data_IF_637209222996
#
_entry.id   IF_637209222996
#
_cell.length_a   1.000
_cell.length_b   1.000
_cell.length_c   1.000
_cell.angle_alpha   90.00
_cell.angle_beta   90.00
_cell.angle_gamma   90.00
#
_symmetry.space_group_name_H-M   'P 1'
#
loop_
_entity.id
_entity.type
_entity.pdbx_description
1 polymer ?
#
# COMPACT_ATOMS: atom_id res chain seq x y z
N UNK A 1 9.24 -19.51 -10.33
CA UNK A 1 9.08 -18.28 -9.76
C UNK A 1 7.73 -17.79 -9.30
N UNK A 2 7.14 -17.24 -8.31
CA UNK A 2 5.97 -16.73 -7.96
C UNK A 2 5.93 -15.44 -7.59
N UNK A 3 4.95 -14.47 -8.13
CA UNK A 3 4.60 -13.13 -7.62
C UNK A 3 3.63 -13.06 -6.66
N UNK A 4 3.60 -12.34 -5.69
CA UNK A 4 2.43 -11.88 -5.25
C UNK A 4 2.27 -10.50 -5.25
N UNK A 5 0.56 -9.79 -5.51
CA UNK A 5 0.52 -8.60 -5.78
C UNK A 5 -0.13 -7.64 -4.49
N UNK A 6 -0.71 -6.63 -3.87
CA UNK A 6 -1.41 -6.01 -3.29
C UNK A 6 -1.87 -5.19 -3.45
N UNK A 7 -3.10 -4.89 -3.72
CA UNK A 7 -3.62 -3.39 -4.36
C UNK A 7 -4.63 -2.67 -3.06
N UNK A 8 -3.93 -1.51 -2.96
CA UNK A 8 -4.70 -0.89 -1.56
C UNK A 8 -5.63 0.15 -1.73
N UNK A 9 -6.74 0.66 -1.27
CA UNK A 9 -7.82 1.90 -1.60
C UNK A 9 -7.65 2.89 -0.23
N UNK A 10 -6.89 3.27 -0.15
CA UNK A 10 -6.78 4.57 1.10
C UNK A 10 -7.33 5.61 0.63
N UNK A 11 -8.42 6.02 2.23
CA UNK A 11 -9.03 7.28 1.88
C UNK A 11 -8.39 7.98 3.18
N UNK A 12 -8.24 9.37 2.89
CA UNK A 12 -7.56 10.23 3.24
C UNK A 12 -8.29 11.31 3.75
N UNK A 13 -9.35 11.20 4.64
CA UNK A 13 -10.70 12.41 5.34
C UNK A 13 -9.95 13.44 5.57
N UNK A 14 -8.62 13.71 6.14
CA UNK A 14 -7.96 14.77 6.26
C UNK A 14 -7.25 15.76 5.40
N UNK A 15 -7.29 15.13 4.23
CA UNK A 15 -6.55 15.69 3.26
C UNK A 15 -7.38 16.88 3.12
N UNK A 16 -6.34 17.99 2.33
CA UNK A 16 -7.20 19.47 2.27
C UNK A 16 -6.58 19.83 0.42
N UNK A 17 -6.13 19.34 0.26
CA UNK A 17 -5.31 19.52 -1.07
C UNK A 17 -4.14 17.99 -1.30
N UNK A 18 -3.81 18.36 -2.97
CA UNK A 18 -3.21 17.22 -3.25
C UNK A 18 -1.21 16.75 -2.92
N UNK A 19 -1.02 18.20 -2.22
CA UNK A 19 -0.36 18.08 -1.27
C UNK A 19 -0.40 17.42 0.28
N UNK A 20 -1.17 17.14 -0.10
CA UNK A 20 -1.51 16.59 1.78
C UNK A 20 -1.31 15.22 1.14
N UNK A 21 -1.88 14.42 0.17
CA UNK A 21 -2.11 13.26 -0.37
C UNK A 21 -0.83 12.95 -0.55
N UNK A 22 0.07 14.03 -1.36
CA UNK A 22 1.40 13.08 -1.83
C UNK A 22 2.16 12.73 -0.37
N UNK A 23 1.75 13.80 0.54
CA UNK A 23 2.83 13.32 1.78
C UNK A 23 2.31 12.42 2.31
N UNK A 24 1.26 11.96 2.91
CA UNK A 24 0.65 10.63 3.21
C UNK A 24 1.32 9.48 1.82
N UNK A 25 0.96 9.38 1.11
CA UNK A 25 1.23 8.69 -0.03
C UNK A 25 2.49 8.13 -0.08
N UNK A 26 3.60 9.09 -0.17
CA UNK A 26 5.11 9.47 0.15
C UNK A 26 5.51 8.40 1.17
N UNK A 27 4.90 8.92 2.41
CA UNK A 27 5.00 8.18 3.81
C UNK A 27 4.78 6.65 3.57
N UNK A 28 3.76 6.46 3.49
CA UNK A 28 3.74 4.84 3.59
C UNK A 28 4.10 4.02 2.03
N UNK A 29 4.48 4.70 1.00
CA UNK A 29 5.57 3.97 0.10
C UNK A 29 6.48 3.58 0.80
N UNK A 30 7.44 4.41 1.64
CA UNK A 30 8.51 4.52 2.18
C UNK A 30 8.48 3.70 3.17
N UNK A 31 7.83 3.80 4.08
CA UNK A 31 7.62 2.94 5.65
C UNK A 31 7.22 1.38 4.81
N UNK A 32 6.48 1.19 3.98
CA UNK A 32 6.87 -0.19 3.70
C UNK A 32 7.72 -0.97 2.32
N UNK A 33 8.45 0.25 2.24
CA UNK A 33 9.47 -0.27 1.58
C UNK A 33 10.59 -0.37 2.55
N UNK A 34 11.03 -0.26 3.64
CA UNK A 34 11.68 -0.21 4.80
C UNK A 34 11.21 -1.03 5.04
N UNK A 35 10.14 -1.96 5.86
CA UNK A 35 9.75 -2.77 6.93
C UNK A 35 9.56 -4.05 5.76
N UNK A 36 9.60 -4.30 4.51
CA UNK A 36 9.53 -5.60 3.84
C UNK A 36 10.72 -5.44 2.50
N UNK A 37 10.89 -6.42 1.52
CA UNK A 37 11.46 -6.52 0.46
C UNK A 37 10.19 -6.41 -0.49
N UNK A 38 9.60 -5.44 -1.08
CA UNK A 38 8.79 -4.64 -1.83
C UNK A 38 9.17 -3.68 -2.73
N UNK A 39 8.25 -4.05 -4.22
CA UNK A 39 8.41 -2.73 -5.01
C UNK A 39 6.42 -2.05 -4.61
N UNK A 40 6.70 -0.88 -4.35
CA UNK A 40 5.47 0.11 -4.10
C UNK A 40 5.61 1.01 -4.89
N UNK A 41 4.30 1.06 -5.39
CA UNK A 41 3.98 2.19 -6.32
C UNK A 41 2.35 2.85 -6.45
N UNK A 42 2.16 4.35 -6.19
CA UNK A 42 1.04 5.06 -6.72
C UNK A 42 0.41 4.19 -7.98
N UNK A 43 -0.77 3.61 -8.02
CA UNK A 43 -1.20 2.67 -9.15
C UNK A 43 -2.22 3.78 -10.01
N UNK A 44 -2.92 5.30 -9.27
CA UNK A 44 -3.54 5.59 -10.23
C UNK A 44 -3.52 7.30 -9.07
N UNK A 45 -2.35 8.05 -9.75
CA UNK A 45 -1.48 9.41 -9.23
C UNK A 45 -2.87 10.72 -9.97
N UNK A 46 -4.05 10.36 -9.60
CA UNK A 46 -5.90 11.44 -10.28
C UNK A 46 -5.35 12.49 -9.05
N UNK A 47 -6.11 13.35 -9.65
CA UNK A 47 -6.27 14.99 -9.12
C UNK A 47 -7.67 14.48 -7.96
N UNK A 48 -7.74 13.88 -7.59
CA UNK A 48 -8.57 13.61 -5.97
C UNK A 48 -7.64 13.78 -5.13
N UNK A 49 -7.93 14.39 -3.98
CA UNK A 49 -7.08 14.60 -3.08
C UNK A 49 -7.13 13.52 -1.98
N UNK A 50 -8.44 13.13 -1.81
CA UNK A 50 -9.09 12.05 -0.65
C UNK A 50 -9.06 10.74 -0.55
N UNK A 51 -8.32 10.18 -1.69
CA UNK A 51 -8.33 8.97 -1.88
C UNK A 51 -6.94 9.03 -3.22
N UNK A 52 -6.59 7.42 -2.94
CA UNK A 52 -5.10 6.89 -3.51
C UNK A 52 -5.08 5.38 -3.56
N UNK A 53 -4.69 4.99 -4.33
CA UNK A 53 -4.14 3.62 -5.02
C UNK A 53 -2.92 3.27 -4.65
N UNK A 54 -2.09 1.81 -3.98
CA UNK A 54 -1.26 1.78 -3.64
C UNK A 54 -0.74 0.07 -3.67
N UNK A 55 -0.13 0.47 -4.73
CA UNK A 55 -0.07 -1.44 -5.25
C UNK A 55 1.63 -1.45 -4.78
N UNK A 56 1.55 -2.92 -4.34
CA UNK A 56 2.17 -3.88 -3.58
C UNK A 56 3.01 -4.83 -3.82
N UNK A 57 4.55 -5.34 -5.00
CA UNK A 57 4.62 -6.47 -5.27
C UNK A 57 5.89 -7.09 -4.89
N UNK A 58 5.77 -8.58 -4.81
CA UNK A 58 7.46 -9.19 -4.60
C UNK A 58 7.77 -10.65 -5.42
N UNK A 59 8.16 -10.93 -5.48
CA UNK A 59 8.70 -11.98 -5.74
C UNK A 59 9.36 -13.06 -4.94
N UNK A 60 9.67 -14.70 -5.18
CA UNK A 60 9.89 -15.32 -4.67
C UNK A 60 10.18 -16.75 -4.92
N UNK A 61 10.73 -17.70 -4.82
CA UNK A 61 10.56 -19.56 -5.42
C UNK A 61 9.22 -19.64 -4.45
N UNK A 62 9.23 -19.05 -3.24
CA UNK A 62 8.17 -19.61 -2.07
C UNK A 62 6.65 -19.16 -2.39
N UNK A 63 5.54 -19.83 -2.69
CA UNK A 63 4.20 -19.35 -3.01
C UNK A 63 3.89 -19.30 -1.42
N UNK A 64 4.18 -20.13 -0.66
CA UNK A 64 4.18 -20.09 0.95
C UNK A 64 4.52 -18.60 1.53
N UNK A 65 5.69 -18.21 1.07
CA UNK A 65 6.43 -17.46 1.88
C UNK A 65 5.34 -16.05 1.25
N UNK A 66 4.86 -15.83 0.45
CA UNK A 66 4.42 -14.48 -0.34
C UNK A 66 2.95 -14.41 0.30
N UNK A 67 2.77 -15.58 0.55
CA UNK A 67 1.24 -15.70 1.11
C UNK A 67 1.46 -15.12 2.04
N UNK A 68 2.48 -15.15 3.26
CA UNK A 68 2.58 -14.72 4.69
C UNK A 68 2.90 -13.09 4.29
N UNK A 69 4.33 -12.60 3.51
CA UNK A 69 4.54 -11.72 2.95
C UNK A 69 2.78 -10.97 2.90
N UNK A 70 2.56 -11.04 2.10
CA UNK A 70 1.37 -10.15 1.30
C UNK A 70 0.17 -10.38 3.02
N UNK A 71 -0.08 -10.92 3.74
CA UNK A 71 -0.97 -10.74 4.77
C UNK A 71 0.21 -9.23 5.89
N UNK A 72 1.56 -9.81 6.16
CA UNK A 72 2.03 -8.82 6.70
C UNK A 72 2.10 -7.46 6.43
N UNK A 73 2.12 -7.24 4.87
CA UNK A 73 1.74 -6.02 4.23
C UNK A 73 0.30 -5.46 4.11
N UNK A 74 -0.40 -5.99 4.46
CA UNK A 74 -2.11 -5.38 4.62
C UNK A 74 -2.17 -5.12 5.92
N UNK A 75 -1.72 -5.93 6.65
CA UNK A 75 -1.69 -5.44 8.51
C UNK A 75 -0.60 -4.34 8.24
N UNK A 76 0.42 -4.17 8.08
CA UNK A 76 1.50 -2.81 8.41
C UNK A 76 0.73 -1.63 7.26
N UNK A 77 0.01 -2.21 6.30
CA UNK A 77 -0.88 -0.80 5.33
C UNK A 77 -1.30 -0.30 6.52
N UNK A 78 -2.87 -1.29 7.14
CA UNK A 78 -3.51 -0.79 8.03
C UNK A 78 -3.06 0.10 9.28
N UNK A 79 -1.91 -0.38 9.75
CA UNK A 79 -1.66 0.44 10.82
C UNK A 79 -0.80 1.95 10.39
N UNK A 80 0.29 1.89 9.09
CA UNK A 80 1.05 2.80 8.72
C UNK A 80 -0.36 3.64 8.21
N UNK A 81 -1.35 3.50 7.63
CA UNK A 81 -2.36 4.49 7.33
C UNK A 81 -2.94 5.25 8.23
N UNK A 82 -3.45 4.50 9.72
CA UNK A 82 -4.59 5.20 10.55
C UNK A 82 -3.35 5.89 11.08
N UNK A 83 -1.62 5.90 11.84
CA UNK A 83 -0.87 6.86 12.44
C UNK A 83 -1.14 7.97 11.24
N UNK A 84 -1.16 8.00 10.06
CA UNK A 84 -1.03 9.05 8.65
C UNK A 84 -2.20 9.92 9.22
N UNK A 85 -3.60 9.32 10.22
CA UNK A 85 -4.73 10.23 9.47
C UNK A 85 -5.38 9.45 8.30
N UNK A 86 -4.95 8.42 7.92
CA UNK A 86 -5.84 7.71 6.37
C UNK A 86 -6.43 6.38 7.50
N UNK A 87 -7.04 5.99 5.98
CA UNK A 87 -7.84 4.74 6.40
C UNK A 87 -7.82 4.04 4.88
N UNK A 88 -7.83 2.56 5.33
CA UNK A 88 -7.49 1.53 4.12
C UNK A 88 -8.82 1.01 4.17
N UNK A 89 -9.59 1.96 2.96
CA UNK A 89 -11.13 1.10 2.89
C UNK A 89 -11.13 -0.14 1.88
N UNK A 90 -9.95 -0.84 1.34
CA UNK A 90 -9.78 -1.72 0.47
C UNK A 90 -9.11 -2.52 0.43
N UNK A 91 -8.90 -3.76 0.53
CA UNK A 91 -7.54 -4.42 0.09
C UNK A 91 -7.58 -5.63 -0.86
N UNK A 92 -7.00 -5.73 -1.51
CA UNK A 92 -6.98 -7.13 -2.84
C UNK A 92 -5.69 -7.88 -2.61
N UNK A 93 -5.87 -9.27 -2.65
CA UNK A 93 -3.95 -10.21 -2.86
C UNK A 93 -4.72 -10.50 -3.92
N UNK A 94 -3.52 -10.98 -5.05
CA UNK A 94 -3.55 -11.69 -5.71
C UNK A 94 -2.12 -12.82 -6.44
N UNK A 95 -1.88 -13.18 -6.87
CA UNK A 95 -1.24 -14.69 -6.97
C UNK A 95 -0.93 -14.56 -8.45
N UNK A 96 0.39 -14.13 -9.08
CA UNK A 96 0.60 -14.74 -10.51
C UNK A 96 1.94 -15.88 -10.69
#
# INVERSE_FOLDING_TARGET
MFVGACMLTIHLPVSASLKDKRQVVRSMKDRLRASFNVSVAELDPSNIWNQATIGVVAISHSRDYLDGLMKNVERAALRIANNLGAEVTDSFVEFL
#
